data_IF_046811276531
#
_entry.id   IF_046811276531
#
_cell.length_a   1.000
_cell.length_b   1.000
_cell.length_c   1.000
_cell.angle_alpha   90.00
_cell.angle_beta   90.00
_cell.angle_gamma   90.00
#
_symmetry.space_group_name_H-M   'P 1'
#
loop_
_entity.id
_entity.type
_entity.pdbx_description
1 polymer ?
#
# COMPACT_ATOMS: atom_id res chain seq x y z
N UNK A 1 -14.20 -12.54 9.81
CA UNK A 1 -14.21 -11.98 8.18
C UNK A 1 -13.32 -11.20 7.53
N UNK A 2 -13.00 -11.81 6.56
CA UNK A 2 -11.23 -11.10 5.91
C UNK A 2 -11.54 -9.90 5.92
N UNK A 3 -10.76 -8.84 6.36
CA UNK A 3 -11.12 -7.26 6.09
C UNK A 3 -10.57 -6.84 4.34
N UNK A 4 -11.41 -6.20 4.26
CA UNK A 4 -11.50 -5.46 2.82
C UNK A 4 -9.98 -4.99 2.75
N UNK A 5 -9.22 -5.49 1.62
CA UNK A 5 -7.47 -5.06 1.13
C UNK A 5 -7.84 -3.53 0.80
N UNK A 6 -6.97 -2.50 1.06
CA UNK A 6 -7.14 -1.02 1.06
C UNK A 6 -7.92 -0.34 1.59
N UNK A 7 -8.50 -0.97 2.32
CA UNK A 7 -9.42 0.04 3.70
C UNK A 7 -8.82 0.11 4.93
N UNK A 8 -9.30 0.60 5.66
CA UNK A 8 -8.99 1.36 7.32
C UNK A 8 -9.34 0.48 7.94
N UNK A 9 -8.94 0.84 9.32
CA UNK A 9 -9.42 0.09 10.44
C UNK A 9 -10.90 -0.86 10.82
N UNK A 10 -11.74 -0.12 10.11
CA UNK A 10 -12.98 -0.09 10.29
C UNK A 10 -13.78 -0.52 9.05
N UNK A 11 -12.48 -0.98 7.91
CA UNK A 11 -13.38 -1.94 6.53
C UNK A 11 -13.65 -0.99 5.79
N UNK A 12 -13.32 0.91 6.28
CA UNK A 12 -14.14 2.04 4.93
C UNK A 12 -12.94 1.92 4.05
N UNK A 13 -13.24 2.44 3.03
CA UNK A 13 -12.06 3.09 1.81
C UNK A 13 -11.73 4.31 2.33
N UNK A 14 -10.22 3.98 2.08
CA UNK A 14 -9.59 5.93 2.19
C UNK A 14 -10.15 6.75 1.05
N UNK A 15 -10.47 7.88 1.99
CA UNK A 15 -10.82 8.94 0.85
C UNK A 15 -9.24 9.38 0.22
N UNK A 16 -9.36 10.33 -0.98
CA UNK A 16 -8.42 10.36 -1.90
C UNK A 16 -7.35 11.18 -1.09
N UNK A 17 -7.54 11.73 -0.19
CA UNK A 17 -6.36 12.46 0.76
C UNK A 17 -5.53 11.74 1.15
N UNK A 18 -5.48 10.75 1.90
CA UNK A 18 -5.43 9.48 2.41
C UNK A 18 -4.75 8.88 1.54
N UNK A 19 -5.05 8.38 0.26
CA UNK A 19 -4.75 7.76 -0.87
C UNK A 19 -3.45 8.60 -1.18
N UNK A 20 -3.84 9.83 -1.22
CA UNK A 20 -1.94 10.90 -1.67
C UNK A 20 -1.03 10.93 -0.95
N UNK A 21 -1.46 10.88 0.46
CA UNK A 21 -0.59 10.72 1.56
C UNK A 21 0.38 9.49 1.45
N UNK A 22 -0.08 8.28 1.32
CA UNK A 22 0.20 7.25 1.25
C UNK A 22 1.19 6.97 -0.03
N UNK A 23 0.36 7.23 -1.16
CA UNK A 23 1.45 7.56 -2.15
C UNK A 23 2.63 7.97 -2.11
N UNK A 24 2.50 9.67 -1.56
CA UNK A 24 4.28 9.73 -1.40
C UNK A 24 5.01 9.38 -0.52
N UNK A 25 4.48 8.54 0.57
CA UNK A 25 5.72 7.58 0.91
C UNK A 25 5.90 6.55 0.33
N UNK A 26 5.83 6.30 -1.03
CA UNK A 26 6.60 5.56 -1.88
C UNK A 26 7.56 6.33 -2.55
N UNK A 27 8.76 5.57 -2.91
CA UNK A 27 9.82 5.80 -3.11
C UNK A 27 10.24 6.66 -4.80
N UNK A 28 10.53 6.99 -5.20
CA UNK A 28 10.79 8.00 -6.31
C UNK A 28 11.94 7.21 -6.82
N UNK A 29 11.52 7.03 -7.93
CA UNK A 29 12.48 6.03 -9.30
C UNK A 29 13.03 7.22 -10.21
N UNK A 30 14.49 6.61 -10.04
CA UNK A 30 15.32 7.56 -10.84
C UNK A 30 15.08 7.80 -12.30
N UNK A 31 14.55 8.36 -13.39
CA UNK A 31 14.58 8.53 -14.64
C UNK A 31 12.99 8.18 -15.33
N UNK A 32 11.72 8.30 -13.92
CA UNK A 32 10.46 8.16 -14.21
C UNK A 32 10.05 9.57 -13.57
N UNK A 33 8.41 9.63 -14.10
CA UNK A 33 7.90 11.31 -13.58
C UNK A 33 7.09 10.05 -12.13
N UNK A 34 7.28 10.54 -11.13
CA UNK A 34 7.47 10.69 -9.96
C UNK A 34 5.96 11.18 -8.86
N UNK A 35 5.81 11.66 -10.11
CA UNK A 35 3.49 12.18 -9.96
C UNK A 35 3.16 10.57 -10.38
N UNK A 36 3.43 9.88 -11.35
CA UNK A 36 2.91 8.50 -12.08
C UNK A 36 3.72 7.36 -11.35
N UNK A 37 4.68 7.27 -11.02
CA UNK A 37 5.77 6.21 -11.01
C UNK A 37 6.05 6.23 -9.49
N UNK A 38 6.10 4.79 -8.97
CA UNK A 38 6.34 5.09 -7.53
C UNK A 38 6.96 3.41 -7.29
N UNK A 39 8.27 2.96 -6.53
CA UNK A 39 8.73 2.28 -5.72
C UNK A 39 8.17 1.88 -4.57
N UNK A 40 7.67 0.46 -3.90
CA UNK A 40 7.13 0.20 -2.98
C UNK A 40 8.26 -0.24 -1.92
N UNK A 41 7.72 -0.67 -0.95
CA UNK A 41 8.69 -1.30 0.42
C UNK A 41 9.53 -2.43 -0.64
N UNK A 42 8.56 -3.23 -1.33
CA UNK A 42 9.00 -4.78 -1.98
C UNK A 42 10.15 -4.44 -3.15
N UNK A 43 10.21 -2.82 -3.55
CA UNK A 43 10.67 -2.69 -5.11
C UNK A 43 9.90 -2.88 -6.25
N UNK A 44 8.73 -3.25 -6.22
CA UNK A 44 7.65 -3.15 -7.16
C UNK A 44 7.39 -1.33 -7.63
N UNK A 45 7.44 -1.55 -8.97
CA UNK A 45 6.75 -0.14 -9.42
C UNK A 45 5.51 -0.70 -9.70
N UNK A 46 4.92 0.65 -8.91
CA UNK A 46 3.23 1.07 -8.68
C UNK A 46 3.59 2.27 -9.60
N UNK A 47 1.50 2.29 -10.12
CA UNK A 47 1.43 3.60 -11.20
C UNK A 47 0.62 3.86 -10.54
N UNK A 48 0.52 5.27 -10.20
CA UNK A 48 -0.67 6.16 -9.77
C UNK A 48 -2.31 5.73 -10.30
N UNK A 49 -2.98 5.88 -11.42
CA UNK A 49 -3.84 5.30 -11.88
C UNK A 49 -4.34 4.17 -11.85
N UNK A 50 -3.55 3.16 -11.37
CA UNK A 50 -3.82 1.77 -11.25
C UNK A 50 -3.74 1.67 -9.64
N UNK A 51 -4.12 2.68 -8.58
CA UNK A 51 -5.09 2.37 -7.43
C UNK A 51 -5.89 1.09 -7.41
N UNK A 52 -6.05 0.59 -6.53
CA UNK A 52 -7.07 -0.36 -6.33
C UNK A 52 -7.33 -1.71 -7.30
N UNK A 53 -6.46 -1.43 -8.34
CA UNK A 53 -6.29 -2.41 -9.35
C UNK A 53 -5.80 -3.51 -9.05
N UNK A 54 -5.74 -5.04 -9.61
CA UNK A 54 -5.10 -6.30 -9.70
C UNK A 54 -4.37 -6.10 -11.34
N UNK A 55 -3.45 -5.34 -11.10
CA UNK A 55 -2.25 -5.48 -12.20
C UNK A 55 -0.86 -5.44 -11.77
N UNK A 56 -0.19 -5.60 -12.68
CA UNK A 56 1.27 -5.54 -12.96
C UNK A 56 1.85 -4.40 -11.74
N UNK A 57 1.64 -3.31 -11.99
CA UNK A 57 2.21 -1.94 -11.12
C UNK A 57 0.69 -1.36 -10.15
N UNK A 58 -0.45 -2.44 -10.42
CA UNK A 58 -1.66 -2.25 -9.11
C UNK A 58 -1.42 -2.29 -7.64
N UNK A 59 -1.76 -1.01 -6.95
CA UNK A 59 -1.07 -1.39 -5.84
C UNK A 59 -2.60 -0.77 -5.03
N UNK A 60 -2.73 -0.89 -3.91
CA UNK A 60 -3.41 -0.66 -2.65
C UNK A 60 -2.67 0.15 -1.32
N UNK A 61 -3.53 0.62 -0.40
CA UNK A 61 -3.00 1.03 0.87
C UNK A 61 -2.85 -0.37 1.76
N UNK A 62 -1.56 -0.43 1.90
CA UNK A 62 -1.48 -1.47 2.66
C UNK A 62 -1.26 -1.42 4.81
N UNK A 63 -1.35 -1.69 5.64
CA UNK A 63 -1.00 -1.42 6.97
C UNK A 63 0.10 -2.35 7.27
N UNK A 64 1.72 -1.57 7.41
CA UNK A 64 2.39 -2.28 7.86
C UNK A 64 2.50 -3.08 9.07
N UNK A 65 2.39 -2.85 10.23
CA UNK A 65 1.51 -3.67 11.21
C UNK A 65 -0.10 -3.65 10.84
N UNK A 66 -0.22 -5.00 10.59
CA UNK A 66 -1.59 -5.50 10.81
C UNK A 66 -2.55 -5.50 11.83
N UNK A 67 -3.89 -4.84 11.44
CA UNK A 67 -4.75 -4.03 12.36
C UNK A 67 -4.90 -5.34 13.18
N UNK A 68 -5.48 -6.61 13.37
CA UNK A 68 -5.23 -7.72 14.19
C UNK A 68 -3.80 -7.87 14.79
N UNK A 69 -2.78 -7.30 14.89
CA UNK A 69 -1.27 -6.92 15.42
C UNK A 69 -1.65 -5.76 15.80
N UNK A 70 -2.41 -4.93 16.40
CA UNK A 70 -2.47 -3.63 17.00
C UNK A 70 -2.20 -2.38 16.05
N UNK A 71 -1.92 -2.43 14.51
CA UNK A 71 -2.07 -1.56 13.57
C UNK A 71 -3.15 -0.76 13.66
N UNK A 72 -2.53 0.52 13.32
CA UNK A 72 -3.60 1.37 13.28
C UNK A 72 -3.36 2.54 11.97
N UNK A 73 -4.43 3.14 11.46
CA UNK A 73 -4.30 4.04 10.29
C UNK A 73 -3.32 5.01 10.31
N UNK A 74 -2.49 5.50 11.53
CA UNK A 74 -1.64 6.48 11.06
C UNK A 74 -0.65 6.29 10.12
N UNK A 75 -0.67 7.47 9.30
CA UNK A 75 0.30 7.43 8.14
C UNK A 75 1.52 7.00 8.42
N UNK A 76 2.14 7.10 9.55
CA UNK A 76 3.20 5.93 9.76
C UNK A 76 3.39 4.57 9.83
N UNK A 77 2.34 3.68 9.99
CA UNK A 77 2.01 2.45 9.20
C UNK A 77 1.21 2.40 8.51
N UNK A 78 1.28 3.03 7.24
CA UNK A 78 0.53 3.09 6.04
C UNK A 78 1.79 3.12 4.95
N UNK A 79 1.46 2.19 4.12
CA UNK A 79 2.34 2.21 2.87
C UNK A 79 1.65 1.97 1.51
N UNK A 80 2.27 2.47 0.56
CA UNK A 80 1.38 2.00 -0.78
C UNK A 80 2.03 0.81 -0.76
N UNK A 81 1.65 -0.30 -1.48
CA UNK A 81 2.38 -1.73 -1.64
C UNK A 81 1.60 -2.24 -2.96
N UNK A 82 2.41 -3.41 -3.49
CA UNK A 82 2.18 -4.05 -4.65
C UNK A 82 0.85 -4.73 -4.58
N UNK A 83 -0.52 -4.73 -5.38
CA UNK A 83 -1.59 -5.40 -4.64
C UNK A 83 -1.28 -6.90 -4.53
N UNK A 84 -0.81 -7.27 -5.62
CA UNK A 84 -0.23 -8.79 -5.17
C UNK A 84 0.46 -9.28 -3.91
N UNK A 85 1.60 -7.93 -4.11
CA UNK A 85 2.65 -8.07 -2.78
C UNK A 85 2.10 -8.17 -0.83
N UNK A 86 1.02 -6.93 -1.30
CA UNK A 86 -0.06 -7.13 -0.39
C UNK A 86 -1.12 -8.59 0.10
N UNK A 87 -1.52 -9.33 -1.25
CA UNK A 87 -2.50 -10.67 -0.90
C UNK A 87 -0.86 -11.38 -0.12
N UNK A 88 0.18 -12.04 -0.60
CA UNK A 88 1.37 -12.60 -0.06
C UNK A 88 1.48 -11.79 1.02
N UNK A 89 1.62 -11.05 1.50
CA UNK A 89 1.93 -10.38 2.63
C UNK A 89 0.90 -10.75 3.53
N UNK A 90 -0.16 -10.53 3.63
CA UNK A 90 -1.58 -11.27 4.30
C UNK A 90 -1.18 -10.09 5.52
N UNK A 91 -1.66 -11.13 7.07
CA UNK A 91 -1.57 -10.22 8.81
C UNK A 91 0.09 -11.17 8.75
N UNK A 92 1.00 -10.85 7.81
CA UNK A 92 2.38 -11.23 8.17
C UNK A 92 2.74 -10.09 8.97
N UNK A 93 3.78 -10.48 9.87
CA UNK A 93 4.39 -9.51 11.14
C UNK A 93 5.27 -10.14 11.75
N UNK A 94 6.16 -9.52 11.86
CA UNK A 94 7.19 -8.48 11.16
C UNK A 94 7.21 -8.58 9.25
N UNK A 95 6.80 -7.84 8.57
CA UNK A 95 6.65 -8.57 7.32
C UNK A 95 8.24 -7.74 6.87
N UNK A 96 9.46 -8.48 6.33
CA UNK A 96 10.07 -7.96 5.44
C UNK A 96 9.90 -8.47 3.93
N UNK A 97 10.24 -7.57 3.20
CA UNK A 97 10.00 -8.11 1.62
C UNK A 97 11.48 -8.46 1.53
N UNK A 98 11.50 -9.60 0.62
CA UNK A 98 13.08 -10.56 0.21
C UNK A 98 13.62 -10.28 -0.57
#
# INVERSE_FOLDING_TARGET
MARRRGADREGRKFDDERIQEVWERGKKIPGKDSVLYREDAAGNVIYRPSYGKNSEMGWQVDHKNPVDKGGTDNLRNLQPLQTEENKEKSNRYPWKPE
#
